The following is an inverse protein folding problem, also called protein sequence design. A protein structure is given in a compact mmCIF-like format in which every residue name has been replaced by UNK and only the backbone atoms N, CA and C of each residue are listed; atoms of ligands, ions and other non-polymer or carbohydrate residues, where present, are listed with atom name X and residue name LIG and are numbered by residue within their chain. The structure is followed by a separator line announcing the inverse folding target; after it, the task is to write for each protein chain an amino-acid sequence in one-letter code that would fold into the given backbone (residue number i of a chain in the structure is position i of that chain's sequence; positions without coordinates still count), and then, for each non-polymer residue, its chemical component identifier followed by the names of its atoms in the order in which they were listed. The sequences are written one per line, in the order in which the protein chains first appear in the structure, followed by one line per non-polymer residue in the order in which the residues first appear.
data_IF_245950456876
#
_entry.id   IF_245950456876
#
_cell.length_a   1.000
_cell.length_b   1.000
_cell.length_c   1.000
_cell.angle_alpha   90.00
_cell.angle_beta   90.00
_cell.angle_gamma   90.00
#
_symmetry.space_group_name_H-M   'P 1'
#
loop_
_entity.id
_entity.type
_entity.pdbx_description
1 polymer ?
#
# COMPACT_ATOMS: atom_id res chain seq x y z
N UNK A 1 -42.07 -2.16 -14.61
CA UNK A 1 -41.44 -2.73 -13.30
C UNK A 1 -40.11 -2.14 -13.19
N UNK A 2 -39.59 -1.65 -14.49
CA UNK A 2 -38.37 -1.17 -14.45
C UNK A 2 -37.94 0.37 -13.90
N UNK A 3 -39.48 1.17 -14.05
CA UNK A 3 -39.38 2.78 -13.79
C UNK A 3 -39.62 3.51 -12.37
N UNK A 4 -40.50 2.02 -11.30
CA UNK A 4 -41.21 1.88 -10.02
C UNK A 4 -39.57 1.89 -9.20
N UNK A 5 -38.18 0.84 -9.59
CA UNK A 5 -37.36 0.87 -8.71
C UNK A 5 -36.52 2.37 -8.42
N UNK A 6 -36.22 2.87 -9.71
CA UNK A 6 -35.62 4.07 -9.71
C UNK A 6 -35.83 4.96 -8.56
N UNK A 7 -37.20 5.17 -8.58
CA UNK A 7 -38.04 6.35 -7.72
C UNK A 7 -38.20 5.91 -6.49
N UNK A 8 -38.12 4.82 -5.66
CA UNK A 8 -37.88 4.07 -4.61
C UNK A 8 -36.06 4.22 -4.13
N UNK A 9 -35.05 4.52 -5.14
CA UNK A 9 -33.74 4.79 -4.47
C UNK A 9 -33.96 6.35 -4.37
N UNK A 10 -34.19 7.31 -5.13
CA UNK A 10 -34.23 8.99 -4.95
C UNK A 10 -34.52 9.56 -3.62
N UNK A 11 -35.49 8.97 -2.46
CA UNK A 11 -35.63 9.80 -1.57
C UNK A 11 -34.10 9.10 -0.68
N UNK A 12 -33.72 8.23 -0.86
CA UNK A 12 -33.15 7.61 0.16
C UNK A 12 -31.42 8.46 -0.26
N UNK A 13 -31.31 9.04 -1.12
CA UNK A 13 -29.95 9.88 -1.80
C UNK A 13 -29.92 11.36 -1.29
N UNK A 14 -31.20 11.83 -1.22
CA UNK A 14 -31.34 13.70 -0.48
C UNK A 14 -31.42 13.20 0.94
N UNK A 15 -31.40 11.64 1.25
CA UNK A 15 -30.64 11.45 2.82
C UNK A 15 -29.31 11.53 3.16
N UNK A 16 -28.54 10.86 1.80
CA UNK A 16 -27.38 11.19 2.70
C UNK A 16 -26.21 12.27 2.84
N UNK A 17 -26.73 13.55 2.14
CA UNK A 17 -26.32 14.64 3.00
C UNK A 17 -26.11 14.88 4.21
N UNK A 18 -27.05 14.46 4.79
CA UNK A 18 -27.76 14.95 6.05
C UNK A 18 -26.92 13.80 7.02
N UNK A 19 -26.64 12.86 6.78
CA UNK A 19 -26.54 11.40 7.06
C UNK A 19 -24.70 11.39 7.60
N UNK A 20 -24.35 12.05 6.05
CA UNK A 20 -22.57 12.15 6.27
C UNK A 20 -22.46 13.08 6.99
N UNK A 21 -22.92 14.23 7.45
CA UNK A 21 -22.92 15.65 8.44
C UNK A 21 -22.76 15.03 9.77
N UNK A 22 -23.93 14.11 10.16
CA UNK A 22 -24.19 13.38 11.24
C UNK A 22 -23.09 12.62 11.70
N UNK A 23 -22.93 11.36 11.00
CA UNK A 23 -21.45 11.08 11.11
C UNK A 23 -20.28 11.79 11.22
N UNK A 24 -19.87 12.58 10.14
CA UNK A 24 -18.66 13.27 10.12
C UNK A 24 -18.78 13.33 11.53
N UNK A 25 -19.65 14.79 12.02
CA UNK A 25 -19.99 15.32 13.62
C UNK A 25 -19.61 14.36 14.55
N UNK A 26 -20.42 12.87 14.32
CA UNK A 26 -20.21 12.36 15.76
C UNK A 26 -18.70 11.31 15.85
N UNK A 27 -18.24 11.08 14.70
CA UNK A 27 -16.76 10.67 14.67
C UNK A 27 -15.90 11.51 14.93
N UNK A 28 -15.81 13.00 14.51
CA UNK A 28 -15.09 14.22 14.69
C UNK A 28 -14.27 14.59 15.94
N UNK A 29 -14.91 14.25 17.27
CA UNK A 29 -13.92 14.00 18.77
C UNK A 29 -13.22 12.90 18.59
N UNK A 30 -13.11 11.48 18.18
CA UNK A 30 -12.43 10.06 18.09
C UNK A 30 -11.33 11.04 17.14
N UNK A 31 -11.51 11.32 15.76
CA UNK A 31 -10.83 12.04 14.83
C UNK A 31 -9.55 12.89 15.22
N UNK A 32 -10.12 13.97 15.91
CA UNK A 32 -9.16 14.77 16.34
C UNK A 32 -8.60 14.59 17.31
N UNK A 33 -8.84 13.34 18.38
CA UNK A 33 -7.66 12.86 19.27
C UNK A 33 -6.79 11.66 18.47
N UNK A 34 -7.18 10.77 17.80
CA UNK A 34 -6.46 10.52 17.03
C UNK A 34 -5.24 11.17 16.13
N UNK A 35 -5.75 11.93 15.49
CA UNK A 35 -4.99 13.33 14.88
C UNK A 35 -4.12 14.00 15.88
N UNK A 36 -4.45 14.55 16.78
CA UNK A 36 -3.62 15.14 17.60
C UNK A 36 -2.57 14.25 17.96
N UNK A 37 -2.84 13.22 18.38
CA UNK A 37 -1.53 11.99 19.32
C UNK A 37 -0.43 11.45 17.73
N UNK A 38 -1.17 11.41 16.88
CA UNK A 38 -0.40 10.70 15.67
C UNK A 38 0.65 12.16 15.44
N UNK A 39 -0.22 13.32 14.73
CA UNK A 39 0.47 14.25 14.39
C UNK A 39 0.77 15.02 15.54
N UNK A 40 0.87 15.22 16.73
CA UNK A 40 2.23 15.61 18.31
C UNK A 40 3.25 15.94 17.38
N UNK A 41 3.62 17.53 17.88
CA UNK A 41 4.41 18.11 16.84
C UNK A 41 5.63 18.42 18.03
N UNK A 42 7.08 18.17 17.90
CA UNK A 42 7.69 18.95 18.42
C UNK A 42 8.74 19.99 17.32
N UNK A 43 8.67 21.28 18.05
CA UNK A 43 9.34 22.38 17.02
C UNK A 43 8.58 22.63 15.95
N UNK A 44 7.54 22.15 16.06
CA UNK A 44 6.38 22.68 14.69
C UNK A 44 6.31 21.50 13.75
N UNK A 45 7.61 19.97 13.89
CA UNK A 45 7.56 19.05 13.10
C UNK A 45 6.79 17.75 13.72
N UNK A 46 5.97 17.47 12.84
CA UNK A 46 5.31 16.29 13.73
C UNK A 46 6.32 15.02 13.86
N UNK A 47 6.14 14.54 15.01
CA UNK A 47 7.31 13.38 16.06
C UNK A 47 7.04 12.01 15.02
N UNK A 48 6.15 11.74 14.54
CA UNK A 48 6.03 10.45 13.45
C UNK A 48 6.89 11.13 12.34
N UNK A 49 6.58 12.09 11.84
CA UNK A 49 7.82 12.26 10.39
C UNK A 49 9.06 11.98 10.82
N UNK A 50 9.46 12.84 12.15
CA UNK A 50 10.90 12.62 12.54
C UNK A 50 11.42 10.88 12.90
N UNK A 51 10.42 10.42 13.43
CA UNK A 51 10.53 9.06 13.56
C UNK A 51 10.73 7.63 12.27
N UNK A 52 9.75 8.24 11.32
CA UNK A 52 10.13 7.64 9.87
C UNK A 52 11.45 8.32 9.46
N UNK A 53 11.91 8.90 8.87
CA UNK A 53 12.89 9.42 8.62
C UNK A 53 14.09 9.06 9.38
N UNK A 54 13.97 9.17 10.47
CA UNK A 54 15.36 8.21 11.45
C UNK A 54 15.46 7.23 10.90
N UNK A 55 14.38 6.25 11.60
CA UNK A 55 14.30 5.11 11.49
C UNK A 55 14.82 4.66 9.90
N UNK A 56 14.24 5.47 8.32
CA UNK A 56 14.42 5.15 7.00
C UNK A 56 16.19 4.82 7.10
N UNK A 57 16.45 6.52 7.49
CA UNK A 57 18.08 6.67 7.51
C UNK A 57 18.82 5.88 8.24
N UNK A 58 18.53 5.53 9.78
CA UNK A 58 18.81 4.41 10.22
C UNK A 58 19.20 3.13 9.44
N UNK A 59 18.07 2.22 9.21
CA UNK A 59 18.11 1.08 8.57
C UNK A 59 19.10 1.31 6.86
N UNK A 60 19.32 2.40 6.29
CA UNK A 60 19.76 2.38 5.30
C UNK A 60 21.33 2.46 5.76
N UNK A 61 21.95 3.13 7.00
CA UNK A 61 23.38 2.92 7.35
C UNK A 61 23.71 1.90 7.84
N UNK A 62 23.07 1.32 8.55
CA UNK A 62 22.92 0.17 9.51
C UNK A 62 22.96 -1.32 8.41
N UNK A 63 22.49 -1.56 7.40
CA UNK A 63 22.29 -2.23 6.53
C UNK A 63 23.11 -2.21 5.28
N UNK A 64 23.85 -1.01 5.51
CA UNK A 64 25.07 -0.24 4.35
C UNK A 64 24.72 -0.47 2.83
N UNK A 65 23.07 0.77 2.97
CA UNK A 65 22.68 0.62 1.41
C UNK A 65 22.01 -0.58 0.82
N UNK A 66 21.22 -1.30 1.45
CA UNK A 66 20.84 -2.60 0.59
C UNK A 66 20.08 -2.36 -0.66
N UNK A 67 19.38 -1.58 -0.59
CA UNK A 67 18.68 -0.95 -1.92
C UNK A 67 19.15 -0.70 -3.32
N UNK A 68 20.64 -0.80 -2.66
CA UNK A 68 22.15 -0.65 -4.02
C UNK A 68 22.45 -1.83 -4.35
N UNK A 69 22.87 -2.44 -2.86
CA UNK A 69 23.43 -3.25 -2.68
C UNK A 69 22.95 -4.43 -3.75
N UNK A 70 21.79 -4.86 -3.33
CA UNK A 70 20.90 -6.21 -3.35
C UNK A 70 19.96 -6.04 -5.01
N UNK A 71 19.79 -4.86 -5.30
CA UNK A 71 19.44 -4.65 -6.66
C UNK A 71 19.25 -5.75 -7.74
N UNK A 72 20.71 -6.11 -7.79
CA UNK A 72 20.97 -7.16 -8.70
C UNK A 72 20.19 -8.52 -8.42
N UNK A 73 20.21 -8.85 -7.04
CA UNK A 73 19.70 -10.31 -6.30
C UNK A 73 18.03 -9.97 -6.71
N UNK A 74 17.45 -8.44 -6.53
CA UNK A 74 16.36 -8.51 -6.39
C UNK A 74 15.65 -8.75 -8.02
N UNK A 75 16.66 -8.24 -8.56
CA UNK A 75 15.74 -8.67 -10.08
C UNK A 75 16.07 -10.01 -10.44
N UNK A 76 17.27 -10.68 -9.98
CA UNK A 76 17.24 -12.23 -10.61
C UNK A 76 16.33 -13.66 -9.68
N UNK A 77 15.97 -12.91 -8.26
CA UNK A 77 15.10 -13.52 -7.64
C UNK A 77 13.90 -13.53 -8.41
N UNK A 78 13.08 -12.12 -9.22
CA UNK A 78 11.90 -12.14 -9.53
C UNK A 78 11.97 -12.44 -10.59
N UNK A 79 13.25 -12.84 -11.39
CA UNK A 79 13.54 -13.82 -13.22
C UNK A 79 13.66 -15.28 -12.52
N UNK A 80 13.02 -15.67 -11.04
CA UNK A 80 13.22 -17.56 -10.95
C UNK A 80 14.69 -17.86 -11.00
N UNK A 81 15.86 -17.18 -10.65
CA UNK A 81 17.46 -17.64 -10.89
C UNK A 81 17.43 -18.32 -9.87
N UNK A 82 17.46 -18.23 -8.91
CA UNK A 82 17.23 -18.89 -7.61
C UNK A 82 16.54 -20.10 -7.25
N UNK A 83 15.31 -20.44 -7.97
CA UNK A 83 14.35 -20.83 -8.03
C UNK A 83 14.89 -22.44 -7.98
N UNK A 84 15.96 -23.09 -8.72
CA UNK A 84 16.73 -24.15 -8.90
C UNK A 84 17.63 -24.58 -7.53
N UNK A 85 17.99 -23.48 -6.93
CA UNK A 85 18.82 -23.78 -5.85
C UNK A 85 18.47 -24.53 -4.77
N UNK A 86 17.11 -24.54 -4.40
CA UNK A 86 16.55 -25.49 -2.97
C UNK A 86 15.62 -26.75 -3.45
N UNK A 87 16.14 -27.02 -5.17
CA UNK A 87 15.69 -28.49 -5.27
C UNK A 87 17.06 -29.15 -4.98
N UNK A 88 18.34 -28.66 -4.49
CA UNK A 88 19.57 -29.20 -4.59
C UNK A 88 19.94 -29.72 -3.34
N UNK A 89 19.36 -29.22 -2.57
CA UNK A 89 19.87 -29.66 -1.16
C UNK A 89 19.11 -30.44 -0.42
N UNK A 90 19.45 -31.74 -0.80
CA UNK A 90 19.29 -32.84 0.04
C UNK A 90 19.93 -33.70 1.32
N UNK A 91 20.83 -32.14 2.21
CA UNK A 91 21.31 -32.47 3.10
C UNK A 91 21.15 -31.39 3.95
N UNK A 92 20.23 -30.42 4.19
CA UNK A 92 19.91 -29.78 5.44
C UNK A 92 18.37 -29.76 6.23
N UNK A 93 18.15 -30.64 7.56
CA UNK A 93 17.56 -30.70 8.54
C UNK A 93 16.72 -29.61 8.29
N UNK A 94 15.57 -30.26 8.36
CA UNK A 94 14.01 -29.21 8.07
C UNK A 94 13.44 -28.52 8.98
N UNK A 95 14.59 -27.32 8.68
CA UNK A 95 13.91 -26.03 9.20
C UNK A 95 12.58 -25.42 9.15
N UNK A 96 11.65 -25.86 10.08
CA UNK A 96 10.58 -25.69 10.31
C UNK A 96 10.36 -24.01 9.24
N UNK A 97 9.23 -24.63 8.56
CA UNK A 97 8.72 -22.75 7.91
C UNK A 97 9.79 -22.43 6.92
N UNK A 98 10.39 -23.45 6.16
CA UNK A 98 10.90 -23.25 4.66
C UNK A 98 10.46 -23.91 3.44
N UNK A 99 9.97 -22.71 2.53
CA UNK A 99 9.19 -23.86 1.74
C UNK A 99 10.36 -23.92 0.77
N UNK A 100 10.03 -25.60 0.52
CA UNK A 100 11.59 -26.33 -0.27
C UNK A 100 11.43 -26.16 -1.95
N UNK A 101 10.42 -25.57 -2.12
CA UNK A 101 10.04 -25.28 -3.57
C UNK A 101 8.67 -24.24 -3.70
N UNK A 102 9.25 -23.23 -3.79
CA UNK A 102 8.39 -21.98 -4.19
C UNK A 102 7.48 -21.65 -5.01
N UNK A 103 7.55 -22.45 -6.11
CA UNK A 103 6.83 -22.85 -7.35
C UNK A 103 5.53 -23.51 -6.78
N UNK A 104 5.65 -24.20 -6.02
CA UNK A 104 4.30 -25.40 -5.44
C UNK A 104 4.25 -25.59 -4.42
N UNK A 105 4.82 -24.87 -3.68
CA UNK A 105 4.87 -24.70 -1.64
C UNK A 105 4.59 -23.55 -1.51
N UNK A 106 4.63 -22.17 -2.45
CA UNK A 106 4.17 -21.02 -2.22
C UNK A 106 2.76 -20.96 -2.34
N UNK A 107 2.12 -19.16 -2.22
CA UNK A 107 0.58 -19.84 -2.55
C UNK A 107 1.06 -18.81 -3.58
N UNK A 108 1.93 -18.00 -3.91
CA UNK A 108 1.97 -17.03 -5.19
C UNK A 108 4.11 -17.15 -5.70
N UNK A 109 3.57 -17.28 -7.07
CA UNK A 109 4.94 -16.81 -7.34
C UNK A 109 5.88 -15.28 -7.28
N UNK A 110 7.20 -15.19 -6.88
CA UNK A 110 7.78 -14.10 -6.82
C UNK A 110 7.59 -12.74 -7.68
N UNK A 111 7.21 -13.08 -9.14
CA UNK A 111 6.81 -12.08 -10.21
C UNK A 111 5.09 -11.45 -9.35
N UNK A 112 4.28 -12.35 -8.98
CA UNK A 112 3.13 -12.44 -8.25
C UNK A 112 2.91 -11.69 -6.99
N UNK A 113 3.95 -12.06 -6.15
CA UNK A 113 3.77 -11.09 -4.75
C UNK A 113 4.67 -9.95 -5.05
N UNK A 114 5.47 -9.49 -5.88
CA UNK A 114 6.03 -8.15 -6.59
C UNK A 114 5.17 -7.72 -6.58
N UNK A 115 4.08 -7.86 -7.94
CA UNK A 115 2.81 -7.37 -8.30
C UNK A 115 1.97 -6.84 -7.53
N UNK A 116 1.94 -8.00 -6.34
CA UNK A 116 0.91 -7.84 -5.65
C UNK A 116 1.71 -6.75 -4.47
N UNK A 117 2.26 -6.66 -4.46
CA UNK A 117 2.95 -5.87 -3.29
C UNK A 117 3.08 -4.31 -4.29
N UNK A 118 3.54 -4.01 -5.37
CA UNK A 118 3.47 -2.75 -6.04
C UNK A 118 1.84 -2.63 -6.22
N UNK A 119 1.03 -3.51 -6.44
CA UNK A 119 -0.21 -3.13 -6.20
C UNK A 119 -0.69 -2.15 -4.95
N UNK A 120 -0.58 -2.64 -3.65
CA UNK A 120 -0.76 -2.41 -2.47
C UNK A 120 -0.18 -1.24 -1.80
N UNK A 121 1.27 -0.75 -2.84
CA UNK A 121 2.13 0.69 -2.61
C UNK A 121 1.74 1.13 -3.31
N UNK A 122 1.39 1.44 -4.76
CA UNK A 122 1.07 2.42 -5.77
C UNK A 122 -0.09 2.69 -6.21
N UNK A 123 -0.83 3.93 -5.26
CA UNK A 123 -2.40 3.91 -5.45
C UNK A 123 -2.51 5.56 -5.92
N UNK A 124 -3.71 6.17 -5.98
CA UNK A 124 -3.80 7.62 -5.73
C UNK A 124 -3.30 8.24 -4.90
N UNK A 125 -2.75 8.01 -3.82
CA UNK A 125 -1.95 8.79 -3.04
C UNK A 125 -0.20 9.33 -4.11
N UNK A 126 0.00 8.10 -5.23
CA UNK A 126 1.59 8.53 -5.38
C UNK A 126 1.04 9.04 -6.65
N UNK A 127 -0.13 9.56 -7.25
CA UNK A 127 -0.56 10.51 -8.46
C UNK A 127 -1.16 11.71 -7.37
N UNK A 128 -2.32 12.03 -6.70
CA UNK A 128 -2.79 12.70 -6.44
C UNK A 128 -2.53 13.07 -4.95
N UNK A 129 -1.69 12.27 -3.94
CA UNK A 129 -1.35 13.33 -3.17
C UNK A 129 -0.18 13.52 -3.51
N UNK A 130 1.01 13.30 -4.33
CA UNK A 130 2.33 13.99 -5.01
C UNK A 130 1.85 15.21 -5.62
N UNK A 131 0.59 15.28 -6.14
CA UNK A 131 0.29 16.58 -7.03
C UNK A 131 -0.25 17.51 -5.94
N UNK A 132 -0.97 17.12 -4.50
CA UNK A 132 -1.06 18.18 -3.73
C UNK A 132 0.32 18.43 -2.89
N UNK A 133 1.04 17.66 -2.78
CA UNK A 133 2.62 18.05 -2.00
C UNK A 133 2.96 19.09 -2.95
N UNK A 134 3.45 19.19 -4.07
CA UNK A 134 3.94 20.00 -4.86
C UNK A 134 2.93 20.96 -4.80
N UNK A 135 1.59 21.06 -4.97
CA UNK A 135 1.15 22.62 -4.95
C UNK A 135 1.04 23.24 -3.64
N UNK A 136 1.05 22.10 -2.44
CA UNK A 136 1.36 23.35 -0.88
C UNK A 136 3.05 23.19 -0.85
N UNK A 137 3.91 22.45 -1.17
CA UNK A 137 5.39 22.65 -0.43
C UNK A 137 6.41 22.90 -1.90
N UNK A 138 5.70 23.11 -3.30
CA UNK A 138 6.35 24.11 -4.57
C UNK A 138 7.29 22.44 -4.68
N UNK A 139 8.27 22.99 -5.84
CA UNK A 139 9.12 22.19 -6.66
C UNK A 139 9.85 21.60 -5.75
N UNK A 140 10.43 22.13 -4.30
CA UNK A 140 11.30 21.54 -3.52
C UNK A 140 10.71 19.94 -2.65
N UNK A 141 9.44 19.74 -3.04
CA UNK A 141 8.49 18.77 -2.59
C UNK A 141 8.93 17.96 -2.96
N UNK A 142 9.43 17.77 -4.71
CA UNK A 142 9.48 16.12 -5.36
C UNK A 142 11.34 16.16 -5.09
N UNK A 143 11.75 16.60 -4.92
CA UNK A 143 13.61 16.32 -4.42
C UNK A 143 13.39 15.61 -2.93
N UNK A 144 12.60 16.36 -1.57
CA UNK A 144 12.53 15.17 -0.86
C UNK A 144 11.96 14.40 -0.71
N UNK A 145 10.28 13.70 -1.47
CA UNK A 145 10.15 12.78 -1.48
C UNK A 145 10.45 11.71 -2.73
N UNK A 146 11.48 11.94 -3.34
CA UNK A 146 12.50 11.23 -4.36
C UNK A 146 13.60 10.62 -2.96
N UNK A 147 14.21 11.24 -2.04
CA UNK A 147 15.07 11.58 -1.41
C UNK A 147 14.62 10.31 -0.15
N UNK A 148 13.50 10.43 0.38
CA UNK A 148 12.70 9.78 1.59
C UNK A 148 12.09 8.38 0.83
N UNK A 149 12.18 8.35 -0.79
CA UNK A 149 11.68 7.54 -1.46
C UNK A 149 12.58 5.96 -0.81
N UNK A 150 13.76 6.75 -1.64
CA UNK A 150 15.40 5.86 -1.45
C UNK A 150 15.58 5.49 -0.01
N UNK A 151 15.45 5.96 0.97
CA UNK A 151 15.57 6.07 2.32
C UNK A 151 14.64 5.09 2.73
N UNK A 152 13.37 4.99 2.51
CA UNK A 152 12.09 3.74 2.97
C UNK A 152 12.32 2.39 2.18
N UNK A 153 13.18 2.04 0.70
CA UNK A 153 13.46 1.17 0.37
C UNK A 153 13.92 0.07 1.68
N UNK A 154 14.78 0.72 2.32
CA UNK A 154 15.94 0.14 3.49
C UNK A 154 15.23 -0.38 4.68
N UNK A 155 13.93 0.65 4.63
CA UNK A 155 12.64 0.00 5.32
C UNK A 155 11.64 -0.85 5.72
N UNK A 156 11.48 -0.57 3.89
CA UNK A 156 10.64 -2.40 3.23
C UNK A 156 11.85 -3.07 3.39
N UNK A 157 12.76 -3.49 2.78
CA UNK A 157 13.69 -4.03 3.01
C UNK A 157 13.80 -5.10 4.34
N UNK A 158 13.75 -4.40 5.51
CA UNK A 158 13.69 -4.68 6.89
C UNK A 158 12.72 -5.78 7.00
N UNK A 159 11.64 -4.93 7.14
CA UNK A 159 9.99 -5.30 6.93
C UNK A 159 9.91 -6.47 6.35
N UNK A 160 9.88 -7.02 5.13
CA UNK A 160 9.94 -7.60 4.65
C UNK A 160 10.22 -9.03 4.76
N UNK A 161 11.63 -9.08 5.30
CA UNK A 161 12.80 -9.99 5.40
C UNK A 161 12.47 -10.30 6.56
N UNK A 162 11.68 -9.62 7.99
CA UNK A 162 11.37 -9.79 9.00
C UNK A 162 9.93 -10.65 8.85
N UNK A 163 8.88 -10.11 7.91
CA UNK A 163 7.67 -10.80 7.33
C UNK A 163 7.84 -12.42 6.51
N UNK A 164 9.19 -12.11 6.00
CA UNK A 164 9.31 -14.07 5.94
C UNK A 164 10.13 -15.20 7.15
N UNK A 165 11.53 -14.53 7.72
CA UNK A 165 11.50 -14.98 9.17
C UNK A 165 10.85 -15.58 10.18
N UNK A 166 9.60 -14.75 10.19
CA UNK A 166 8.79 -15.21 11.38
C UNK A 166 7.37 -15.29 10.69
N UNK A 167 7.14 -15.94 9.52
CA UNK A 167 5.90 -16.60 9.17
C UNK A 167 5.86 -18.02 9.46
N UNK A 168 4.77 -18.45 9.70
CA UNK A 168 4.25 -19.99 9.77
C UNK A 168 3.48 -20.35 8.93
N UNK A 169 3.76 -21.76 8.40
CA UNK A 169 3.59 -22.34 7.22
C UNK A 169 2.78 -23.47 7.61
N UNK A 170 1.68 -23.81 7.49
CA UNK A 170 0.48 -25.19 8.06
C UNK A 170 1.11 -26.06 7.15
N UNK A 171 0.41 -27.41 7.67
CA UNK A 171 0.34 -28.41 6.69
C UNK A 171 -0.03 -28.61 5.74
N UNK A 172 -0.79 -27.74 5.22
CA UNK A 172 -1.58 -27.54 3.77
C UNK A 172 -1.10 -26.33 3.47
N UNK A 173 0.14 -26.14 3.70
CA UNK A 173 0.84 -24.93 2.74
C UNK A 173 0.61 -23.40 2.64
N UNK A 174 -0.65 -23.32 3.83
CA UNK A 174 -1.31 -21.52 3.60
C UNK A 174 -0.33 -20.94 4.71
N UNK A 175 0.37 -19.97 3.92
CA UNK A 175 1.04 -19.49 5.22
C UNK A 175 0.52 -18.17 5.55
N UNK A 176 1.27 -18.23 6.89
CA UNK A 176 0.85 -16.60 7.89
C UNK A 176 1.77 -16.03 8.10
N UNK A 177 2.06 -14.80 7.71
CA UNK A 177 2.62 -13.54 8.14
C UNK A 177 2.17 -12.53 8.36
N UNK A 178 3.45 -11.29 8.55
CA UNK A 178 3.00 -9.76 8.80
C UNK A 178 3.65 -9.70 9.94
N UNK A 179 2.78 -8.44 10.09
CA UNK A 179 3.93 -7.36 11.02
C UNK A 179 3.22 -7.89 12.58
N UNK A 180 2.23 -8.46 12.86
CA UNK A 180 1.92 -9.08 14.16
C UNK A 180 2.59 -10.40 14.39
N UNK A 181 3.24 -11.36 13.55
CA UNK A 181 3.81 -12.64 13.72
C UNK A 181 5.27 -11.83 14.26
N UNK A 182 6.14 -11.24 13.13
CA UNK A 182 7.45 -10.98 13.65
C UNK A 182 7.20 -9.98 15.00
N UNK A 183 6.53 -9.16 15.38
CA UNK A 183 6.36 -8.17 16.55
C UNK A 183 5.91 -9.16 17.91
N UNK A 184 5.54 -10.37 17.23
CA UNK A 184 4.84 -10.85 19.06
C UNK A 184 5.95 -11.67 18.54
N UNK A 185 6.64 -12.74 17.77
CA UNK A 185 8.06 -13.66 17.90
C UNK A 185 9.17 -13.13 18.34
N UNK A 186 9.55 -12.62 17.53
CA UNK A 186 10.82 -11.26 17.69
C UNK A 186 11.01 -10.64 19.01
N UNK A 187 10.19 -10.38 19.79
CA UNK A 187 9.76 -9.30 21.22
C UNK A 187 10.18 -10.81 21.82
N UNK A 188 9.23 -11.61 21.78
CA UNK A 188 9.69 -13.07 22.97
C UNK A 188 10.63 -13.79 22.67
N UNK A 189 11.55 -13.74 21.87
CA UNK A 189 12.77 -14.64 21.59
C UNK A 189 13.90 -13.24 22.44
N UNK A 190 13.41 -11.82 22.54
CA UNK A 190 14.04 -11.16 23.41
C UNK A 190 13.65 -11.00 24.63
N UNK A 191 12.75 -11.81 25.33
CA UNK A 191 12.41 -12.24 26.97
C UNK A 191 11.26 -10.94 26.80
N UNK A 192 10.38 -10.53 25.95
CA UNK A 192 9.70 -9.13 25.72
C UNK A 192 7.93 -10.09 25.00
N UNK A 193 7.82 -10.74 25.54
CA UNK A 193 7.05 -12.00 24.88
C UNK A 193 5.61 -11.11 25.23
N UNK A 194 5.38 -10.18 26.82
CA UNK A 194 4.34 -9.41 26.85
C UNK A 194 3.62 -8.14 26.06
N UNK A 195 4.83 -8.01 26.14
CA UNK A 195 4.95 -6.38 25.27
C UNK A 195 4.70 -6.59 23.58
N UNK A 196 5.59 -8.01 23.22
CA UNK A 196 4.88 -8.70 22.04
C UNK A 196 3.14 -8.57 21.42
N UNK A 197 2.69 -9.43 22.33
CA UNK A 197 1.63 -9.48 22.05
C UNK A 197 0.65 -8.67 22.29
N UNK A 198 0.95 -7.54 22.98
CA UNK A 198 0.17 -6.03 23.31
C UNK A 198 0.52 -5.47 21.97
N UNK A 199 1.40 -5.22 21.40
CA UNK A 199 1.96 -4.60 20.13
C UNK A 199 1.43 -5.06 19.25
N UNK A 200 1.52 -6.54 18.76
CA UNK A 200 0.52 -7.37 17.50
C UNK A 200 -1.09 -6.87 17.66
N UNK A 201 -1.63 -7.18 18.40
CA UNK A 201 -2.84 -6.95 18.85
C UNK A 201 -3.60 -5.32 18.66
N UNK A 202 -2.39 -4.44 19.33
CA UNK A 202 -2.48 -3.10 18.48
C UNK A 202 -2.10 -2.76 17.25
N UNK A 203 -1.09 -3.05 16.90
CA UNK A 203 -0.98 -3.41 15.19
C UNK A 203 -2.45 -3.69 14.51
N UNK A 204 -2.70 -5.06 15.01
CA UNK A 204 -3.85 -5.69 13.74
C UNK A 204 -5.03 -4.74 13.91
N UNK A 205 -5.17 -3.94 15.14
CA UNK A 205 -6.12 -3.26 14.94
C UNK A 205 -6.30 -2.15 14.67
N UNK A 206 -4.90 -1.27 14.50
CA UNK A 206 -4.90 0.19 13.56
C UNK A 206 -4.49 -0.68 12.08
N UNK A 207 -4.34 -1.44 11.54
CA UNK A 207 -3.83 -1.89 10.28
C UNK A 207 -5.23 -2.37 9.99
N UNK A 208 -6.53 -3.26 10.78
CA UNK A 208 -7.78 -2.73 10.10
C UNK A 208 -8.40 -1.86 9.78
N UNK A 209 -8.50 -0.37 11.27
CA UNK A 209 -8.73 0.85 10.31
C UNK A 209 -8.13 1.60 9.33
N UNK A 210 -6.79 1.37 9.20
CA UNK A 210 -5.87 1.87 8.31
C UNK A 210 -6.54 1.39 6.76
N UNK A 211 -6.81 0.04 6.93
CA UNK A 211 -7.51 -0.94 5.17
C UNK A 211 -8.38 -0.27 5.17
N UNK A 212 -9.64 0.16 5.92
CA UNK A 212 -11.14 1.05 5.95
C UNK A 212 -10.92 1.98 5.26
N UNK A 213 -10.26 3.36 5.62
CA UNK A 213 -9.60 4.23 5.78
C UNK A 213 -8.70 4.93 4.65
N UNK A 214 -7.51 4.76 4.58
CA UNK A 214 -6.47 5.03 3.73
C UNK A 214 -6.55 3.95 2.71
N UNK A 215 -6.72 2.48 2.80
CA UNK A 215 -6.48 1.27 1.95
C UNK A 215 -8.00 1.36 1.11
N UNK A 216 -9.06 1.99 1.31
CA UNK A 216 -10.34 1.60 0.48
C UNK A 216 -11.01 2.88 0.30
N UNK A 217 -11.63 3.50 1.13
CA UNK A 217 -12.68 4.53 1.28
C UNK A 217 -11.68 5.81 0.30
N UNK A 218 -10.28 6.47 0.70
CA UNK A 218 -9.34 7.13 0.06
C UNK A 218 -9.54 6.97 -1.03
N UNK A 219 -9.03 5.61 -1.50
CA UNK A 219 -8.98 4.88 -2.67
C UNK A 219 -10.33 5.27 -3.56
N UNK A 220 -11.10 4.68 -3.46
CA UNK A 220 -12.42 4.80 -3.92
C UNK A 220 -13.24 6.12 -4.09
N UNK A 221 -12.82 6.70 -3.39
CA UNK A 221 -13.52 8.30 -3.31
C UNK A 221 -12.33 8.85 -4.48
N UNK A 222 -11.29 9.16 -4.59
CA UNK A 222 -10.75 9.00 -5.60
C UNK A 222 -10.88 9.06 -6.83
N UNK A 223 -10.82 7.98 -6.99
CA UNK A 223 -11.53 7.44 -8.35
C UNK A 223 -12.97 7.59 -9.18
N UNK A 224 -14.16 7.77 -8.06
CA UNK A 224 -14.96 8.25 -8.51
C UNK A 224 -14.90 9.52 -8.59
N UNK A 225 -14.46 10.59 -8.10
CA UNK A 225 -14.28 11.95 -8.91
C UNK A 225 -13.95 11.69 -9.62
N UNK A 226 -12.50 11.07 -9.90
CA UNK A 226 -11.99 11.59 -11.53
C UNK A 226 -12.82 10.71 -12.94
N UNK A 227 -13.53 9.49 -12.16
CA UNK A 227 -14.62 9.11 -13.40
C UNK A 227 -15.65 10.19 -13.56
N UNK A 228 -16.40 10.70 -12.80
CA UNK A 228 -17.67 11.67 -12.33
C UNK A 228 -16.71 13.04 -13.55
N UNK A 229 -16.24 13.48 -13.33
CA UNK A 229 -15.26 14.74 -14.02
C UNK A 229 -14.87 14.44 -15.70
N UNK A 230 -14.56 13.01 -15.68
CA UNK A 230 -14.61 12.38 -16.95
C UNK A 230 -15.38 11.97 -18.05
N UNK A 231 -16.87 11.54 -17.21
CA UNK A 231 -17.90 11.71 -17.92
C UNK A 231 -18.99 12.88 -17.57
N UNK A 232 -18.60 13.75 -17.03
CA UNK A 232 -19.21 14.89 -17.18
C UNK A 232 -20.29 14.87 -16.06
N UNK A 233 -20.41 14.15 -14.94
CA UNK A 233 -21.94 13.95 -14.25
C UNK A 233 -21.85 14.49 -12.60
N UNK A 234 -22.21 15.52 -12.55
CA UNK A 234 -22.11 16.12 -11.30
C UNK A 234 -23.19 15.43 -10.37
N UNK A 235 -24.19 14.66 -10.54
CA UNK A 235 -24.96 13.95 -9.43
C UNK A 235 -24.37 12.82 -8.34
N UNK A 236 -24.81 13.62 -6.89
CA UNK A 236 -24.28 12.94 -6.21
C UNK A 236 -24.48 10.86 -6.65
N UNK A 237 -25.82 10.89 -7.05
CA UNK A 237 -26.29 9.64 -7.18
C UNK A 237 -25.40 8.76 -8.29
N UNK A 238 -24.84 9.34 -9.22
CA UNK A 238 -24.00 9.20 -10.28
C UNK A 238 -22.33 8.52 -9.68
N UNK A 239 -22.14 9.28 -8.82
CA UNK A 239 -20.93 8.75 -7.80
C UNK A 239 -21.77 7.23 -7.10
N UNK A 240 -22.35 6.77 -6.50
CA UNK A 240 -23.28 6.06 -5.77
C UNK A 240 -23.16 4.58 -6.83
N UNK A 241 -23.74 5.22 -7.84
CA UNK A 241 -23.42 3.89 -8.49
C UNK A 241 -22.41 3.79 -9.24
N UNK A 242 -21.17 4.56 -9.80
CA UNK A 242 -19.84 4.00 -9.89
C UNK A 242 -19.06 3.56 -8.65
N UNK A 243 -19.22 4.05 -7.56
CA UNK A 243 -18.85 3.34 -6.19
C UNK A 243 -19.31 1.83 -6.17
N UNK A 244 -20.69 1.65 -6.53
CA UNK A 244 -20.83 0.30 -6.20
C UNK A 244 -20.89 -0.45 -7.54
N UNK A 245 -20.55 0.04 -8.72
CA UNK A 245 -20.06 -1.10 -9.82
C UNK A 245 -18.32 -1.43 -9.35
N UNK A 246 -17.69 -0.35 -8.91
CA UNK A 246 -16.20 -0.85 -8.29
C UNK A 246 -16.26 -1.80 -7.11
N UNK A 247 -17.28 -1.57 -6.05
CA UNK A 247 -17.48 -2.61 -5.25
C UNK A 247 -17.74 -4.34 -5.98
N UNK A 248 -18.44 -3.93 -6.70
CA UNK A 248 -18.46 -5.16 -7.24
C UNK A 248 -17.63 -5.89 -7.88
N UNK A 249 -17.04 -5.06 -8.47
CA UNK A 249 -15.41 -5.65 -9.42
C UNK A 249 -14.52 -6.57 -8.38
N UNK A 250 -14.09 -5.44 -7.70
CA UNK A 250 -13.68 -5.64 -6.62
C UNK A 250 -13.54 -7.06 -5.33
N UNK A 251 -15.33 -6.89 -4.93
CA UNK A 251 -15.64 -7.96 -4.63
C UNK A 251 -15.25 -8.77 -4.78
N UNK A 252 -15.68 -9.57 -6.46
CA UNK A 252 -15.42 -10.74 -7.43
C UNK A 252 -14.18 -11.43 -7.08
N UNK A 253 -12.50 -10.15 -7.15
CA UNK A 253 -11.88 -10.68 -7.02
C UNK A 253 -11.15 -11.22 -5.99
N UNK A 254 -11.68 -10.21 -4.80
CA UNK A 254 -11.19 -10.34 -3.50
C UNK A 254 -11.47 -12.02 -2.93
N UNK A 255 -13.11 -12.42 -3.26
CA UNK A 255 -13.50 -14.03 -3.04
C UNK A 255 -12.98 -14.42 -3.03
N UNK A 256 -12.37 -14.41 -4.17
CA UNK A 256 -10.91 -15.64 -4.62
C UNK A 256 -9.99 -16.03 -3.89
N UNK A 257 -10.06 -14.97 -2.75
CA UNK A 257 -8.77 -15.01 -1.88
C UNK A 257 -7.07 -14.65 -2.35
N UNK A 258 -5.95 -14.62 -2.13
CA UNK A 258 -4.60 -14.34 -1.84
C UNK A 258 -4.11 -14.57 -3.63
N UNK A 259 -4.60 -15.51 -3.85
CA UNK A 259 -4.03 -16.33 -5.14
C UNK A 259 -4.69 -15.61 -6.36
N UNK A 260 -6.51 -15.51 -6.35
CA UNK A 260 -6.76 -14.72 -6.62
C UNK A 260 -6.71 -12.99 -7.44
N UNK A 261 -6.33 -12.68 -6.06
CA UNK A 261 -5.89 -11.02 -6.22
C UNK A 261 -4.62 -11.22 -6.71
N UNK A 262 -3.62 -12.26 -6.57
CA UNK A 262 -2.46 -12.12 -7.40
C UNK A 262 -2.55 -12.60 -8.95
N UNK A 263 -3.13 -13.22 -9.53
CA UNK A 263 -3.32 -13.55 -10.89
C UNK A 263 -3.92 -11.85 -11.17
N UNK A 264 -4.85 -11.28 -10.80
CA UNK A 264 -5.47 -9.91 -11.58
C UNK A 264 -4.07 -9.05 -10.95
N UNK A 265 -3.32 -9.38 -10.48
CA UNK A 265 -2.66 -8.04 -10.23
C UNK A 265 -0.91 -8.19 -10.47
N UNK A 266 -0.82 -9.54 -11.09
CA UNK A 266 0.16 -9.58 -11.93
C UNK A 266 -0.03 -8.99 -13.65
N UNK A 267 -0.99 -9.23 -14.34
CA UNK A 267 -1.24 -8.59 -15.07
C UNK A 267 -2.34 -7.01 -15.71
N UNK A 268 -2.44 -6.70 -14.19
CA UNK A 268 -2.83 -5.01 -14.04
C UNK A 268 -1.65 -4.19 -13.68
N UNK A 269 -1.24 -4.31 -12.90
CA UNK A 269 0.21 -3.76 -12.54
C UNK A 269 1.30 -3.32 -13.42
N UNK A 270 1.67 -4.10 -14.09
CA UNK A 270 2.63 -4.52 -15.31
C UNK A 270 1.90 -2.90 -16.24
N UNK A 271 0.37 -3.59 -16.65
CA UNK A 271 0.29 -2.52 -18.05
C UNK A 271 -0.05 -1.01 -16.91
N UNK A 272 -0.88 -0.84 -15.81
CA UNK A 272 -0.39 0.15 -15.27
C UNK A 272 0.23 1.26 -14.71
N UNK A 273 1.63 0.43 -14.85
CA UNK A 273 2.99 1.07 -14.53
C UNK A 273 3.51 1.54 -15.82
N UNK A 274 3.23 0.69 -16.98
CA UNK A 274 3.50 1.11 -18.30
C UNK A 274 2.63 2.50 -19.05
N UNK A 275 1.51 2.39 -18.74
CA UNK A 275 0.55 3.18 -19.49
C UNK A 275 1.15 4.19 -18.80
N UNK A 276 1.26 4.88 -17.42
CA UNK A 276 1.72 5.83 -16.43
C UNK A 276 3.11 6.67 -16.99
N UNK A 277 4.22 5.40 -17.04
CA UNK A 277 5.23 6.00 -17.34
C UNK A 277 4.96 6.72 -19.00
N UNK A 278 5.00 5.88 -20.00
CA UNK A 278 3.77 6.82 -21.65
C UNK A 278 3.90 8.12 -20.96
N UNK A 279 2.56 7.79 -20.41
CA UNK A 279 1.63 9.34 -20.18
C UNK A 279 2.65 10.24 -19.26
N UNK A 280 3.67 9.90 -18.52
CA UNK A 280 4.55 11.09 -17.70
C UNK A 280 5.49 11.65 -19.12
N UNK A 281 6.14 10.66 -19.77
CA UNK A 281 6.93 10.41 -20.29
C UNK A 281 6.31 11.76 -21.86
N UNK A 282 5.28 11.41 -22.58
CA UNK A 282 4.52 12.59 -23.30
C UNK A 282 4.31 13.66 -22.30
N UNK A 283 3.55 13.92 -21.42
CA UNK A 283 3.77 15.28 -20.84
C UNK A 283 5.05 15.70 -20.78
N UNK A 284 6.08 15.56 -20.53
CA UNK A 284 7.22 15.75 -20.21
C UNK A 284 7.86 16.57 -21.92
N UNK A 285 7.70 15.47 -22.63
CA UNK A 285 8.36 15.88 -23.97
C UNK A 285 7.40 17.26 -24.56
N UNK A 286 6.18 16.99 -24.35
CA UNK A 286 5.10 17.90 -24.88
C UNK A 286 5.21 19.37 -23.89
N UNK A 287 5.43 19.24 -22.73
CA UNK A 287 5.45 20.61 -21.94
C UNK A 287 6.74 20.74 -22.05
N UNK A 288 7.04 22.21 -22.71
CA UNK A 288 8.27 22.84 -22.89
C UNK A 288 8.70 23.50 -21.42
N UNK A 289 7.66 23.73 -20.62
CA UNK A 289 8.10 24.56 -19.44
C UNK A 289 9.20 23.74 -18.28
N UNK A 290 9.31 22.48 -18.67
CA UNK A 290 10.05 21.47 -17.43
C UNK A 290 11.57 21.72 -18.07
N UNK A 291 11.95 21.71 -19.38
CA UNK A 291 12.93 21.60 -19.89
C UNK A 291 13.65 22.52 -20.05
N UNK A 292 13.33 23.76 -19.66
CA UNK A 292 13.74 25.57 -19.60
C UNK A 292 13.90 25.27 -18.37
N UNK A 293 15.09 25.17 -17.41
CA UNK A 293 15.63 26.04 -16.14
C UNK A 293 15.07 27.35 -16.45
N UNK A 294 14.75 27.73 -15.53
CA UNK A 294 14.30 29.20 -15.08
C UNK A 294 15.60 29.94 -15.53
N UNK A 295 15.51 30.62 -16.33
CA UNK A 295 16.43 31.41 -16.57
C UNK A 295 16.52 32.94 -15.74
N UNK A 296 15.34 33.08 -14.80
CA UNK A 296 15.37 34.41 -13.78
C UNK A 296 15.04 34.01 -12.54
N UNK A 297 15.97 34.21 -12.03
CA UNK A 297 15.20 34.50 -10.60
C UNK A 297 15.06 35.54 -10.33
#
# INVERSE_FOLDING_TARGET
MKKILIFTFLPFLSLADGIDKKIDEAFAPISNFFSNVVFFTINDIPFVLMLLVFSALFFTIFFAFPNIRYFKVAINTVRGKYDDLDNNSNDHEDIKGTIKDESKDGEVSHFQALATAVSGTVGNGNIAGVALAIALGGPGATFWMIICGLLGMSTKFVECTLGVQYRDVDEDGTVYGGPMYYISKGLKERGFEFFGKIAAILFAIFCIGGSFGGGNAAQSNQATIVLKDLMGLESTAAGAIIGLIIAIIVGIIIIGGIKRIANVTEKVVPFMAVMYLFACLYIISVSYTHLTLPTKA
#
